data_IF_455705348860
#
_entry.id   IF_455705348860
#
_cell.length_a   1.000
_cell.length_b   1.000
_cell.length_c   1.000
_cell.angle_alpha   90.00
_cell.angle_beta   90.00
_cell.angle_gamma   90.00
#
_symmetry.space_group_name_H-M   'P 1'
#
loop_
_entity.id
_entity.type
_entity.pdbx_description
1 polymer ?
#
# COMPACT_ATOMS: atom_id res chain seq x y z
N UNK A 1 6.85 70.45 27.12
CA UNK A 1 7.88 70.20 26.39
C UNK A 1 7.83 68.16 26.84
N UNK A 2 6.72 68.29 25.85
CA UNK A 2 6.64 67.75 24.43
C UNK A 2 7.28 66.31 24.44
N UNK A 3 6.28 65.56 23.62
CA UNK A 3 6.41 63.96 23.41
C UNK A 3 7.94 63.64 22.72
N UNK A 4 7.90 62.41 22.44
CA UNK A 4 8.37 61.59 21.34
C UNK A 4 8.02 59.97 21.55
N UNK A 5 7.30 59.80 20.75
CA UNK A 5 6.91 58.15 20.84
C UNK A 5 7.40 57.21 19.92
N UNK A 6 8.06 55.99 20.04
CA UNK A 6 8.60 55.60 19.41
C UNK A 6 7.66 54.31 18.69
N UNK A 7 7.37 54.89 18.03
CA UNK A 7 6.72 53.61 16.79
C UNK A 7 7.63 52.46 16.52
N UNK A 8 7.80 51.22 16.21
CA UNK A 8 8.45 50.39 15.51
C UNK A 8 6.85 49.25 15.15
N UNK A 9 6.88 49.72 13.62
CA UNK A 9 6.16 48.85 12.75
C UNK A 9 5.97 47.46 12.76
N UNK A 10 4.94 47.55 12.56
CA UNK A 10 4.26 45.89 12.16
C UNK A 10 4.80 46.05 10.24
N UNK A 11 5.58 44.54 10.07
CA UNK A 11 5.36 44.12 8.99
C UNK A 11 4.95 43.04 8.63
N UNK A 12 3.70 43.62 7.88
CA UNK A 12 2.33 42.46 7.43
C UNK A 12 3.31 42.07 6.23
N UNK A 13 3.62 41.16 5.68
CA UNK A 13 4.28 40.69 4.37
C UNK A 13 2.91 39.95 3.71
N UNK A 14 2.60 40.42 2.89
CA UNK A 14 1.32 40.14 2.19
C UNK A 14 1.69 38.75 0.86
N UNK A 15 0.90 38.52 0.61
CA UNK A 15 0.53 37.09 -0.95
C UNK A 15 1.63 37.01 -1.36
N UNK A 16 2.38 35.67 -1.48
CA UNK A 16 2.76 34.66 -2.33
C UNK A 16 1.44 33.49 -3.02
N UNK A 17 0.83 33.48 -3.97
CA UNK A 17 -0.42 33.00 -4.51
C UNK A 17 0.54 32.09 -5.16
N UNK A 18 0.36 30.35 -4.82
CA UNK A 18 1.08 29.54 -5.27
C UNK A 18 -0.47 28.90 -6.14
N UNK A 19 0.48 29.47 -7.27
CA UNK A 19 -0.59 28.73 -8.32
C UNK A 19 -0.52 27.33 -8.37
N UNK A 20 -1.95 26.84 -8.34
CA UNK A 20 -2.60 25.50 -8.52
C UNK A 20 -1.52 24.30 -9.17
N UNK A 21 -0.76 23.50 -8.23
CA UNK A 21 -0.32 22.47 -9.09
C UNK A 21 -1.47 21.44 -9.51
N UNK A 22 -1.33 20.96 -10.75
CA UNK A 22 -2.20 20.90 -11.72
C UNK A 22 -2.27 19.48 -11.31
N UNK A 23 -3.27 18.47 -11.03
CA UNK A 23 -3.34 17.49 -10.78
C UNK A 23 -3.07 16.49 -12.07
N UNK A 24 -1.22 15.62 -11.93
CA UNK A 24 -1.17 15.12 -13.19
C UNK A 24 -1.76 13.63 -12.64
N UNK A 25 -2.44 13.62 -11.78
CA UNK A 25 -3.35 12.23 -11.47
C UNK A 25 -4.38 12.32 -12.72
N UNK A 26 -5.16 13.36 -13.18
CA UNK A 26 -6.32 13.57 -13.83
C UNK A 26 -5.94 12.83 -15.24
N UNK A 27 -4.79 13.02 -15.77
CA UNK A 27 -4.39 12.67 -17.04
C UNK A 27 -4.45 10.80 -17.15
N UNK A 28 -4.52 9.94 -15.87
CA UNK A 28 -4.55 8.51 -16.02
C UNK A 28 -5.93 7.95 -15.86
N UNK A 29 -7.26 8.93 -16.00
CA UNK A 29 -8.17 8.68 -16.28
C UNK A 29 -9.04 8.47 -17.67
N UNK A 30 -8.07 9.58 -18.67
CA UNK A 30 -8.91 9.44 -20.34
C UNK A 30 -8.15 8.00 -21.15
N UNK A 31 -7.09 7.77 -20.58
CA UNK A 31 -6.68 6.42 -21.55
C UNK A 31 -7.32 5.70 -21.19
N UNK A 32 -8.76 5.47 -19.93
CA UNK A 32 -9.51 4.62 -19.74
C UNK A 32 -10.59 4.24 -21.10
N UNK A 33 -10.95 5.29 -21.84
CA UNK A 33 -11.99 5.33 -22.95
C UNK A 33 -11.49 4.14 -24.26
N UNK A 34 -10.56 3.82 -24.30
CA UNK A 34 -10.53 3.13 -26.31
C UNK A 34 -9.46 1.94 -25.77
N UNK A 35 -10.02 1.26 -25.06
CA UNK A 35 -9.52 0.03 -25.30
C UNK A 35 -10.46 -1.33 -25.64
N UNK A 36 -11.10 -2.06 -27.03
CA UNK A 36 -11.25 -3.15 -27.39
C UNK A 36 -12.43 -3.64 -27.19
N UNK A 37 -13.52 -2.91 -27.74
CA UNK A 37 -14.95 -4.14 -27.91
C UNK A 37 -13.77 -5.22 -28.89
N UNK A 38 -13.86 -6.64 -28.00
CA UNK A 38 -13.46 -7.62 -28.73
C UNK A 38 -14.49 -8.46 -30.00
N UNK A 39 -14.96 -8.17 -30.75
CA UNK A 39 -15.63 -8.73 -31.74
C UNK A 39 -14.67 -9.62 -32.86
N UNK A 40 -15.10 -10.61 -32.03
CA UNK A 40 -14.06 -12.13 -32.57
C UNK A 40 -15.17 -12.35 -34.06
N UNK A 41 -14.19 -12.23 -35.03
CA UNK A 41 -15.04 -12.79 -36.32
C UNK A 41 -13.70 -14.05 -36.55
N UNK A 42 -15.18 -15.23 -36.47
CA UNK A 42 -14.69 -16.69 -36.87
C UNK A 42 -14.30 -17.02 -38.08
N UNK A 43 -13.19 -16.51 -38.84
CA UNK A 43 -12.73 -17.51 -39.83
C UNK A 43 -12.23 -18.94 -39.40
N UNK A 44 -13.15 -19.94 -40.02
CA UNK A 44 -13.07 -21.46 -39.95
C UNK A 44 -12.17 -21.51 -41.11
N UNK A 45 -11.06 -22.08 -40.46
CA UNK A 45 -10.14 -23.51 -41.44
C UNK A 45 -10.41 -24.90 -40.80
N UNK A 46 -10.34 -25.56 -40.87
CA UNK A 46 -10.30 -27.12 -40.48
C UNK A 46 -9.19 -27.46 -39.71
N UNK A 47 -8.75 -27.67 -38.42
CA UNK A 47 -8.70 -28.94 -37.87
C UNK A 47 -9.09 -28.91 -36.31
N UNK A 48 -8.95 -30.28 -36.21
CA UNK A 48 -9.43 -30.50 -34.62
C UNK A 48 -10.86 -29.93 -34.07
N UNK A 49 -11.66 -31.29 -34.03
CA UNK A 49 -13.13 -31.44 -33.21
C UNK A 49 -12.92 -31.57 -32.08
N UNK A 50 -11.43 -31.49 -31.23
CA UNK A 50 -10.80 -31.44 -30.12
C UNK A 50 -11.25 -29.74 -29.52
N UNK A 51 -10.96 -28.98 -30.42
CA UNK A 51 -11.41 -27.70 -30.06
C UNK A 51 -12.84 -27.31 -29.88
N UNK A 52 -13.38 -27.68 -30.97
CA UNK A 52 -15.08 -28.14 -31.04
C UNK A 52 -15.56 -28.63 -29.84
N UNK A 53 -15.05 -29.67 -29.19
CA UNK A 53 -15.59 -30.09 -28.16
C UNK A 53 -15.03 -29.57 -26.77
N UNK A 54 -13.90 -28.69 -26.65
CA UNK A 54 -13.57 -28.19 -25.65
C UNK A 54 -14.33 -26.67 -25.49
N UNK A 55 -14.31 -25.93 -26.56
CA UNK A 55 -15.51 -24.93 -26.83
C UNK A 55 -17.23 -25.23 -26.62
N UNK A 56 -17.52 -26.01 -27.05
CA UNK A 56 -18.76 -27.20 -26.49
C UNK A 56 -18.87 -27.29 -25.20
N UNK A 57 -17.61 -27.56 -24.60
CA UNK A 57 -18.35 -27.77 -22.73
C UNK A 57 -17.73 -26.53 -22.20
N UNK A 58 -17.59 -25.71 -22.94
CA UNK A 58 -17.04 -24.26 -22.38
C UNK A 58 -18.90 -23.30 -22.39
N UNK A 59 -18.91 -23.62 -24.00
CA UNK A 59 -20.53 -22.72 -24.07
C UNK A 59 -21.29 -23.64 -23.16
N UNK A 60 -21.57 -25.12 -22.97
CA UNK A 60 -21.95 -25.90 -21.94
C UNK A 60 -22.29 -25.63 -20.49
N UNK A 61 -20.97 -24.81 -20.25
CA UNK A 61 -20.57 -24.14 -18.77
C UNK A 61 -21.19 -22.15 -18.66
N UNK A 62 -20.92 -22.08 -19.54
CA UNK A 62 -21.68 -20.65 -19.72
C UNK A 62 -23.05 -20.63 -19.99
N UNK A 63 -23.46 -21.57 -20.56
CA UNK A 63 -25.04 -21.95 -20.48
C UNK A 63 -25.64 -22.76 -19.73
N UNK A 64 -25.17 -22.36 -18.27
CA UNK A 64 -25.94 -22.98 -17.58
C UNK A 64 -27.08 -22.08 -17.69
N UNK A 65 -28.53 -22.54 -17.50
CA UNK A 65 -29.61 -21.97 -18.10
C UNK A 65 -29.43 -20.94 -16.60
N UNK A 66 -29.93 -19.60 -16.54
CA UNK A 66 -30.35 -18.88 -15.56
C UNK A 66 -30.86 -19.70 -14.57
N UNK A 67 -30.47 -20.22 -13.96
CA UNK A 67 -31.31 -20.61 -12.75
C UNK A 67 -32.19 -19.71 -12.30
N UNK A 68 -33.60 -18.95 -12.43
CA UNK A 68 -34.60 -18.29 -12.21
C UNK A 68 -34.28 -18.68 -10.11
N UNK A 69 -33.16 -18.85 -9.94
CA UNK A 69 -32.73 -18.60 -8.46
C UNK A 69 -33.36 -17.00 -8.17
N UNK A 70 -33.98 -16.93 -7.51
CA UNK A 70 -34.21 -15.47 -6.65
C UNK A 70 -32.86 -15.48 -6.40
N UNK A 71 -32.57 -13.87 -6.91
CA UNK A 71 -31.76 -13.27 -6.30
C UNK A 71 -31.77 -12.85 -5.06
N UNK A 72 -30.95 -13.72 -4.14
CA UNK A 72 -30.51 -13.78 -2.79
C UNK A 72 -30.78 -12.69 -2.22
N UNK A 73 -31.63 -12.26 -1.38
CA UNK A 73 -32.06 -10.79 -1.09
C UNK A 73 -30.72 -9.89 -0.34
N UNK A 74 -29.68 -9.64 -0.53
CA UNK A 74 -28.37 -9.37 0.23
C UNK A 74 -27.55 -9.83 -1.28
N UNK A 75 -26.86 -8.72 -2.37
CA UNK A 75 -25.65 -8.84 -2.56
C UNK A 75 -24.44 -8.38 -2.21
N UNK A 76 -23.14 -8.73 -1.94
CA UNK A 76 -22.20 -8.27 -1.70
C UNK A 76 -21.91 -7.49 -2.89
N UNK A 77 -21.19 -5.98 -2.60
CA UNK A 77 -20.55 -4.80 -3.31
C UNK A 77 -19.20 -4.44 -2.66
N UNK A 78 -18.55 -4.47 -4.03
CA UNK A 78 -17.15 -4.06 -2.97
C UNK A 78 -17.14 -2.75 -3.71
N UNK A 79 -16.29 -1.74 -3.04
CA UNK A 79 -16.94 -0.35 -3.46
C UNK A 79 -15.32 0.30 -2.59
N UNK A 80 -14.82 0.82 -3.44
CA UNK A 80 -13.13 1.63 -3.45
C UNK A 80 -13.38 2.30 -2.20
N UNK A 81 -12.37 2.70 -2.09
CA UNK A 81 -12.12 3.37 -0.38
C UNK A 81 -10.68 3.53 -0.22
N UNK A 82 -10.33 4.75 0.24
CA UNK A 82 -9.32 5.58 0.66
C UNK A 82 -7.94 4.83 1.09
N UNK A 83 -6.68 3.67 1.08
CA UNK A 83 -6.05 2.97 1.46
C UNK A 83 -5.82 3.52 2.93
N UNK A 84 -6.24 2.83 3.87
CA UNK A 84 -5.73 3.35 5.30
C UNK A 84 -6.61 3.60 6.42
N UNK A 85 -8.09 3.76 5.58
CA UNK A 85 -9.32 4.35 6.07
C UNK A 85 -10.56 3.42 6.34
N UNK A 86 -9.86 1.88 6.03
CA UNK A 86 -10.77 1.28 5.40
C UNK A 86 -11.84 0.66 6.68
N UNK A 87 -10.90 0.26 7.82
CA UNK A 87 -11.51 0.23 9.43
C UNK A 87 -12.05 1.39 9.90
N UNK A 88 -11.67 2.37 9.62
CA UNK A 88 -12.39 3.28 10.12
C UNK A 88 -13.70 4.12 9.61
N UNK A 89 -13.56 3.84 8.48
CA UNK A 89 -14.61 3.63 7.74
C UNK A 89 -15.90 2.57 8.07
N UNK A 90 -15.26 1.46 8.29
CA UNK A 90 -16.35 0.16 8.80
C UNK A 90 -16.52 0.39 10.71
N UNK A 91 -15.73 0.83 10.88
CA UNK A 91 -16.55 0.92 12.71
C UNK A 91 -17.14 2.69 12.70
N UNK A 92 -17.20 3.66 11.83
CA UNK A 92 -18.52 4.33 11.68
C UNK A 92 -19.26 4.36 11.26
N UNK A 93 -19.70 3.51 10.28
CA UNK A 93 -20.73 2.61 10.25
C UNK A 93 -21.21 2.06 11.19
N UNK A 94 -20.72 1.33 11.59
CA UNK A 94 -21.11 0.08 12.59
C UNK A 94 -21.83 1.22 13.74
N UNK A 95 -20.84 2.12 14.26
CA UNK A 95 -21.60 3.39 15.18
C UNK A 95 -22.69 4.10 15.10
N UNK A 96 -22.72 4.26 13.31
CA UNK A 96 -23.88 5.39 13.08
C UNK A 96 -25.30 3.86 12.86
N UNK A 97 -26.13 3.98 13.65
CA UNK A 97 -27.31 3.09 13.97
C UNK A 97 -28.52 3.83 13.27
N UNK A 98 -28.36 4.69 12.44
CA UNK A 98 -29.02 5.06 11.14
C UNK A 98 -28.76 4.30 9.79
N UNK A 99 -28.22 3.56 9.39
CA UNK A 99 -27.26 3.02 8.18
C UNK A 99 -27.42 1.53 8.82
N UNK A 100 -28.52 0.84 7.82
CA UNK A 100 -28.78 -1.04 8.35
C UNK A 100 -27.85 -1.45 7.90
N UNK A 101 -26.92 -1.07 7.13
CA UNK A 101 -26.34 -1.93 5.83
C UNK A 101 -25.01 -2.69 6.50
N UNK A 102 -24.83 -3.67 6.57
CA UNK A 102 -23.65 -4.50 6.89
C UNK A 102 -22.23 -4.16 6.12
N UNK A 103 -21.39 -3.58 6.77
CA UNK A 103 -19.86 -3.02 6.22
C UNK A 103 -18.65 -4.37 6.79
N UNK A 104 -18.02 -4.55 5.77
CA UNK A 104 -16.94 -5.51 6.49
C UNK A 104 -15.63 -4.61 5.40
N UNK A 105 -14.52 -4.67 6.27
CA UNK A 105 -13.43 -4.32 5.76
C UNK A 105 -12.45 -5.19 6.20
N UNK A 106 -11.37 -5.68 5.32
CA UNK A 106 -10.42 -6.66 5.23
C UNK A 106 -9.25 -6.20 5.46
N UNK A 107 -8.55 -5.98 6.64
CA UNK A 107 -6.69 -5.37 6.00
C UNK A 107 -5.77 -5.94 5.55
N UNK A 108 -6.16 -7.53 4.47
CA UNK A 108 -6.04 -8.20 3.37
C UNK A 108 -6.13 -7.67 1.79
N UNK A 109 -7.37 -6.92 2.13
CA UNK A 109 -7.44 -6.23 1.15
C UNK A 109 -7.59 -4.76 1.44
N UNK A 110 -6.57 -4.11 1.03
CA UNK A 110 -6.12 -3.27 0.68
C UNK A 110 -7.14 -2.12 -0.59
N UNK A 111 -7.89 -0.33 -0.13
CA UNK A 111 -8.32 0.23 -0.74
C UNK A 111 -9.89 -0.15 -1.23
N UNK A 112 -10.10 -1.06 -0.50
CA UNK A 112 -11.70 -1.42 -0.80
C UNK A 112 -12.21 -2.05 0.35
N UNK A 113 -13.82 -1.76 0.95
CA UNK A 113 -14.93 -2.40 1.76
C UNK A 113 -15.52 -2.74 0.75
N UNK A 114 -16.20 -4.03 1.68
CA UNK A 114 -17.51 -4.69 0.87
C UNK A 114 -18.95 -4.68 1.64
N UNK A 115 -19.51 -3.65 1.18
CA UNK A 115 -21.15 -3.74 1.76
C UNK A 115 -22.18 -4.68 1.10
N UNK A 116 -22.92 -4.87 2.11
CA UNK A 116 -23.75 -5.76 1.79
C UNK A 116 -25.05 -4.96 1.79
N UNK A 117 -25.89 -5.32 0.53
CA UNK A 117 -26.60 -4.07 0.21
C UNK A 117 -28.04 -4.99 -0.98
N UNK A 118 -28.98 -4.91 -1.06
CA UNK A 118 -29.77 -5.27 -1.75
C UNK A 118 -29.96 -4.80 -3.34
N UNK A 119 -29.47 -3.27 -3.16
CA UNK A 119 -29.49 -2.52 -4.85
C UNK A 119 -28.30 -1.87 -4.67
N UNK A 120 -27.48 -1.55 -6.19
CA UNK A 120 -26.06 -0.57 -6.33
C UNK A 120 -26.59 0.91 -5.77
N UNK A 121 -27.88 1.14 -5.95
CA UNK A 121 -28.09 2.92 -5.17
C UNK A 121 -27.88 2.84 -3.80
N UNK A 122 -28.43 2.26 -3.19
CA UNK A 122 -28.14 2.00 -1.71
C UNK A 122 -27.01 2.67 -1.34
N UNK A 123 -25.70 1.70 -1.62
CA UNK A 123 -24.53 1.60 -2.12
C UNK A 123 -24.36 2.66 -2.55
N UNK A 124 -24.11 3.26 -3.59
CA UNK A 124 -23.70 4.84 -3.87
C UNK A 124 -24.26 6.01 -3.54
N UNK A 125 -25.76 6.06 -2.62
CA UNK A 125 -25.43 6.78 -1.51
C UNK A 125 -24.79 7.05 -0.65
N UNK A 126 -24.70 5.71 -0.13
CA UNK A 126 -23.78 5.46 0.79
C UNK A 126 -22.37 5.87 0.47
N UNK A 127 -21.83 5.55 -0.32
CA UNK A 127 -20.60 6.29 -0.79
C UNK A 127 -20.21 7.84 -0.76
N UNK A 128 -21.53 8.22 -1.73
CA UNK A 128 -21.90 9.84 -1.75
C UNK A 128 -22.24 10.53 -0.17
N UNK A 129 -22.01 9.97 1.05
CA UNK A 129 -22.11 10.12 2.54
C UNK A 129 -21.01 10.31 3.09
N UNK A 130 -19.76 9.63 2.41
CA UNK A 130 -18.43 9.54 3.01
C UNK A 130 -16.91 10.12 2.02
N UNK A 131 -16.38 10.98 1.86
CA UNK A 131 -15.00 11.40 1.62
C UNK A 131 -14.29 10.48 1.30
N UNK A 132 -14.55 9.77 2.45
CA UNK A 132 -13.05 8.08 2.12
C UNK A 132 -13.59 6.81 1.00
N UNK A 133 -14.87 7.02 0.65
CA UNK A 133 -15.20 6.31 -0.25
C UNK A 133 -15.42 6.87 -1.69
N UNK A 134 -15.42 5.82 -2.72
CA UNK A 134 -15.19 6.25 -3.97
C UNK A 134 -16.54 5.78 -4.59
N UNK A 135 -17.34 6.72 -5.00
CA UNK A 135 -19.00 6.47 -5.63
C UNK A 135 -18.99 6.05 -6.90
N UNK A 136 -17.90 6.10 -8.14
CA UNK A 136 -17.70 5.39 -9.17
C UNK A 136 -17.09 4.18 -8.61
N UNK A 137 -16.22 3.56 -8.25
CA UNK A 137 -15.55 2.00 -8.28
C UNK A 137 -16.59 1.57 -7.26
N UNK A 138 -17.94 1.06 -7.51
CA UNK A 138 -19.05 0.23 -6.71
C UNK A 138 -19.37 -1.08 -8.15
N UNK A 139 -18.80 -2.24 -7.50
CA UNK A 139 -18.84 -3.15 -8.48
C UNK A 139 -19.63 -4.24 -7.67
N UNK A 140 -20.10 -5.55 -8.17
CA UNK A 140 -20.95 -6.33 -7.46
C UNK A 140 -19.70 -7.86 -7.46
N UNK A 141 -19.70 -7.99 -6.44
CA UNK A 141 -18.54 -9.29 -5.98
C UNK A 141 -19.31 -10.78 -6.86
N UNK A 142 -18.75 -11.26 -7.87
CA UNK A 142 -19.09 -12.70 -7.90
C UNK A 142 -19.00 -13.68 -6.72
N UNK A 143 -20.27 -14.34 -6.96
CA UNK A 143 -20.37 -15.93 -5.78
C UNK A 143 -19.04 -16.36 -5.53
N UNK A 144 -18.35 -16.75 -6.88
CA UNK A 144 -17.14 -17.59 -6.86
C UNK A 144 -16.27 -16.60 -5.40
N UNK A 145 -16.18 -15.30 -5.66
CA UNK A 145 -15.38 -14.79 -5.06
C UNK A 145 -15.48 -14.53 -3.29
N UNK A 146 -16.89 -14.97 -3.02
CA UNK A 146 -17.42 -14.79 -1.60
C UNK A 146 -16.68 -15.50 -0.67
N UNK A 147 -16.30 -16.37 -0.98
CA UNK A 147 -15.64 -17.49 -0.17
C UNK A 147 -14.02 -16.89 0.22
N UNK A 148 -13.49 -16.08 -0.71
CA UNK A 148 -12.42 -15.83 -0.64
C UNK A 148 -12.57 -14.74 0.14
N UNK A 149 -13.53 -13.46 0.22
CA UNK A 149 -13.54 -12.12 0.84
C UNK A 149 -13.98 -12.73 2.55
N UNK A 150 -15.00 -14.01 2.57
CA UNK A 150 -14.95 -14.10 3.75
C UNK A 150 -14.18 -15.07 4.58
N UNK A 151 -13.52 -15.70 3.89
CA UNK A 151 -12.58 -16.45 4.68
C UNK A 151 -10.67 -15.69 4.79
N UNK A 152 -11.20 -14.33 4.07
CA UNK A 152 -9.51 -13.68 4.01
C UNK A 152 -9.00 -13.35 5.31
N UNK A 153 -8.05 -13.97 5.77
CA UNK A 153 -7.29 -13.73 6.75
C UNK A 153 -6.86 -12.53 7.23
N UNK A 154 -7.75 -12.35 8.53
CA UNK A 154 -6.78 -10.90 9.14
C UNK A 154 -5.64 -11.29 9.44
N UNK A 155 -4.57 -10.03 8.32
CA UNK A 155 -2.98 -10.69 8.12
C UNK A 155 -2.72 -10.36 9.92
N UNK A 156 -2.71 -11.14 10.10
CA UNK A 156 -1.34 -11.40 11.85
C UNK A 156 -0.22 -10.85 11.79
N UNK A 157 0.03 -9.53 12.32
CA UNK A 157 1.30 -8.72 12.78
C UNK A 157 2.01 -9.98 13.54
N UNK A 158 2.71 -10.90 13.32
CA UNK A 158 3.71 -11.31 13.56
C UNK A 158 5.32 -11.32 13.59
N UNK A 159 6.06 -11.66 15.06
CA UNK A 159 6.99 -11.15 15.11
C UNK A 159 8.27 -12.35 13.84
N UNK A 160 9.38 -11.50 13.25
CA UNK A 160 10.19 -12.14 12.51
C UNK A 160 9.80 -11.98 11.04
N UNK A 161 8.38 -11.28 10.67
CA UNK A 161 7.87 -11.20 9.83
C UNK A 161 8.23 -10.01 8.73
N UNK A 162 8.07 -9.57 7.38
CA UNK A 162 7.92 -8.24 6.92
C UNK A 162 7.20 -7.52 6.77
N UNK A 163 7.08 -6.42 6.86
CA UNK A 163 6.15 -5.53 6.57
C UNK A 163 6.31 -4.48 5.85
N UNK A 164 5.64 -3.97 4.87
CA UNK A 164 5.81 -2.56 4.06
C UNK A 164 5.42 -1.72 4.55
N UNK A 165 5.98 -0.07 4.56
CA UNK A 165 5.04 1.02 4.87
C UNK A 165 4.14 1.52 3.90
N UNK A 166 2.66 1.55 4.44
CA UNK A 166 2.26 2.34 3.60
C UNK A 166 1.44 3.68 2.92
N UNK A 167 1.46 4.19 4.78
CA UNK A 167 0.84 5.08 5.38
C UNK A 167 1.37 6.57 4.82
N UNK A 168 0.88 7.61 4.64
CA UNK A 168 1.18 9.07 4.57
C UNK A 168 0.99 9.45 6.18
N UNK A 169 0.09 8.62 7.26
CA UNK A 169 0.29 9.98 8.57
C UNK A 169 1.65 10.03 8.54
N UNK A 170 1.04 11.41 9.56
CA UNK A 170 2.48 12.32 9.95
C UNK A 170 3.35 11.95 10.96
N UNK A 171 4.62 11.96 10.56
CA UNK A 171 5.96 11.01 10.57
C UNK A 171 6.29 10.30 9.56
N UNK A 172 5.56 9.65 9.10
CA UNK A 172 6.19 8.26 8.24
C UNK A 172 6.11 8.42 6.71
N UNK A 173 5.86 9.40 6.32
CA UNK A 173 5.92 9.99 4.33
C UNK A 173 6.77 9.35 3.89
N UNK A 174 8.19 9.83 4.68
CA UNK A 174 9.25 9.86 3.63
C UNK A 174 9.53 7.95 3.89
N UNK A 175 9.40 7.02 4.94
CA UNK A 175 9.36 5.90 4.73
C UNK A 175 8.42 5.09 4.31
N UNK A 176 7.47 5.48 3.05
CA UNK A 176 6.34 5.10 2.24
C UNK A 176 7.21 4.06 1.10
N UNK A 177 6.81 2.89 1.10
CA UNK A 177 7.39 1.77 0.38
C UNK A 177 8.72 0.90 1.25
N UNK A 178 9.40 1.81 2.04
CA UNK A 178 10.55 1.04 2.99
C UNK A 178 9.79 -0.27 3.48
N UNK A 179 10.79 -1.44 3.92
CA UNK A 179 10.64 -2.43 3.75
C UNK A 179 10.82 -2.41 5.74
N UNK A 180 10.26 -3.00 6.46
CA UNK A 180 10.83 -3.53 8.15
C UNK A 180 10.40 -4.80 8.66
N UNK A 181 11.32 -5.07 9.66
CA UNK A 181 11.49 -6.56 10.23
C UNK A 181 10.28 -5.87 11.41
N UNK A 182 9.31 -6.71 11.51
CA UNK A 182 7.99 -6.76 12.69
C UNK A 182 8.95 -7.99 13.99
N UNK A 183 9.58 -7.09 15.15
CA UNK A 183 9.93 -8.01 16.22
C UNK A 183 9.50 -7.42 17.66
N UNK A 184 9.21 -7.95 18.23
CA UNK A 184 9.59 -7.14 19.69
C UNK A 184 10.47 -6.70 20.63
N UNK A 185 10.21 -5.41 21.01
CA UNK A 185 10.85 -4.92 21.69
C UNK A 185 10.13 -4.42 22.94
N UNK A 186 10.92 -4.88 24.11
CA UNK A 186 10.52 -4.20 25.03
C UNK A 186 8.58 -4.97 26.04
N UNK A 187 8.39 -6.35 25.31
CA UNK A 187 7.36 -6.45 25.45
C UNK A 187 6.09 -6.28 24.13
N UNK A 188 6.20 -5.53 23.56
CA UNK A 188 5.21 -4.73 22.38
C UNK A 188 5.68 -5.19 21.05
N UNK A 189 5.32 -5.62 20.10
CA UNK A 189 5.46 -5.79 19.02
C UNK A 189 5.42 -4.28 17.85
N UNK A 190 7.14 -3.96 17.63
CA UNK A 190 7.60 -3.15 16.70
C UNK A 190 8.28 -3.11 15.55
N UNK A 191 7.90 -2.38 14.58
CA UNK A 191 8.31 -2.45 13.09
C UNK A 191 9.99 -1.59 13.29
N UNK A 192 10.71 -2.35 12.75
CA UNK A 192 11.91 -1.95 12.89
C UNK A 192 12.69 -1.76 11.38
N UNK A 193 12.97 -0.73 10.62
CA UNK A 193 12.95 0.26 9.70
C UNK A 193 14.68 0.79 9.77
N UNK A 194 15.27 0.56 8.59
CA UNK A 194 16.07 1.15 8.32
C UNK A 194 16.37 2.56 8.24
N UNK A 195 16.56 3.37 9.22
CA UNK A 195 16.10 4.79 8.92
C UNK A 195 16.94 5.92 7.49
N UNK A 196 16.40 6.61 7.05
CA UNK A 196 16.55 7.53 6.32
C UNK A 196 16.98 8.89 7.04
N UNK A 197 18.21 9.65 7.45
CA UNK A 197 18.31 10.72 7.96
C UNK A 197 18.62 11.89 6.80
N UNK A 198 18.11 12.84 7.06
CA UNK A 198 18.06 14.01 6.30
C UNK A 198 18.90 14.46 5.67
N UNK A 199 19.51 14.73 4.46
CA UNK A 199 20.28 15.65 3.90
C UNK A 199 20.28 17.36 3.83
N UNK A 200 20.96 17.74 4.55
CA UNK A 200 20.46 19.58 3.88
C UNK A 200 20.28 19.41 2.93
N UNK A 201 19.42 19.96 2.05
CA UNK A 201 18.55 20.28 0.91
C UNK A 201 19.78 21.15 -0.28
N UNK A 202 20.15 20.04 -1.16
CA UNK A 202 20.94 20.75 -2.24
C UNK A 202 19.85 20.43 -3.55
N UNK A 203 19.29 22.22 -3.72
CA UNK A 203 19.11 22.35 -5.28
C UNK A 203 17.10 21.86 -5.14
N UNK A 204 16.67 22.10 -4.15
CA UNK A 204 15.13 22.39 -4.56
C UNK A 204 14.10 21.08 -4.94
N UNK A 205 14.98 19.66 -5.16
CA UNK A 205 14.62 18.39 -5.33
C UNK A 205 14.28 17.66 -4.02
N UNK A 206 13.30 16.98 -4.11
CA UNK A 206 12.88 16.22 -3.19
C UNK A 206 13.51 14.73 -3.50
N UNK A 207 14.74 14.47 -3.12
CA UNK A 207 15.82 13.54 -3.30
C UNK A 207 15.52 12.86 -2.07
N UNK A 208 15.12 11.15 -1.82
CA UNK A 208 14.74 10.26 -1.15
C UNK A 208 16.46 10.07 -0.79
N UNK A 209 16.08 10.63 0.85
CA UNK A 209 17.72 10.36 1.50
C UNK A 209 17.84 8.68 1.91
N UNK A 210 19.39 8.29 1.33
CA UNK A 210 20.17 6.92 1.31
C UNK A 210 19.40 6.25 2.75
N UNK A 211 19.25 5.28 3.23
CA UNK A 211 19.01 3.99 4.41
C UNK A 211 20.44 3.91 4.73
N UNK A 212 20.36 4.39 6.24
CA UNK A 212 21.40 4.24 6.85
C UNK A 212 21.35 4.10 8.28
N UNK A 213 21.93 3.35 8.38
CA UNK A 213 21.52 2.63 10.28
C UNK A 213 22.48 4.23 11.31
N UNK A 214 21.73 4.60 11.90
CA UNK A 214 22.40 5.64 12.93
C UNK A 214 23.09 5.36 14.13
N UNK A 215 24.12 5.96 14.05
CA UNK A 215 24.91 5.67 15.50
C UNK A 215 24.92 6.69 16.26
N UNK A 216 24.28 6.28 17.59
CA UNK A 216 24.84 7.47 19.02
C UNK A 216 26.17 8.49 18.56
N UNK A 217 27.06 7.79 18.12
CA UNK A 217 28.00 8.45 18.06
C UNK A 217 28.19 8.92 16.50
N UNK A 218 27.72 8.86 15.39
CA UNK A 218 27.72 9.63 14.25
C UNK A 218 26.52 10.88 14.76
N UNK A 219 25.50 10.58 15.34
CA UNK A 219 24.62 11.69 15.96
C UNK A 219 24.89 12.63 16.89
N UNK A 220 25.69 12.58 17.55
CA UNK A 220 27.03 13.25 18.35
C UNK A 220 27.44 13.76 17.79
N UNK A 221 28.34 13.70 16.99
CA UNK A 221 29.68 14.11 15.55
C UNK A 221 28.17 15.54 14.91
N UNK A 222 27.36 15.28 14.54
CA UNK A 222 26.68 16.15 13.86
C UNK A 222 26.35 16.98 14.92
N UNK A 223 26.74 18.44 14.59
CA UNK A 223 27.00 19.49 15.48
C UNK A 223 25.65 19.76 15.23
N UNK A 224 25.07 20.11 16.65
CA UNK A 224 23.57 21.01 16.33
C UNK A 224 23.11 20.87 18.11
N UNK A 225 22.02 21.69 18.41
CA UNK A 225 21.30 21.68 19.64
C UNK A 225 20.77 20.74 19.83
N UNK A 226 20.54 19.27 19.09
CA UNK A 226 19.43 18.09 18.92
C UNK A 226 19.42 17.55 20.17
N UNK A 227 19.08 17.27 21.54
CA UNK A 227 18.74 17.01 22.60
C UNK A 227 18.56 15.21 21.78
N UNK A 228 19.97 14.55 21.98
CA UNK A 228 20.26 12.72 22.08
C UNK A 228 19.80 12.43 23.60
N UNK A 229 18.62 11.73 23.83
CA UNK A 229 18.45 10.93 24.97
C UNK A 229 18.94 9.77 24.93
N UNK A 230 20.00 8.77 25.58
CA UNK A 230 20.20 7.47 25.50
C UNK A 230 19.25 6.83 26.70
N UNK A 231 18.36 5.49 26.73
CA UNK A 231 18.05 4.99 27.17
C UNK A 231 18.61 3.91 28.16
N UNK A 232 18.54 3.18 29.37
CA UNK A 232 19.24 2.57 29.78
C UNK A 232 19.51 1.24 28.73
N UNK A 233 18.64 0.76 27.91
CA UNK A 233 18.62 -0.30 27.30
C UNK A 233 19.53 -0.17 25.90
N UNK A 234 20.16 0.84 25.57
CA UNK A 234 20.82 1.48 24.83
C UNK A 234 19.92 1.85 23.66
N UNK A 235 18.49 1.72 23.31
CA UNK A 235 18.08 2.71 22.90
C UNK A 235 18.30 4.35 22.57
N UNK A 236 17.89 5.35 22.07
CA UNK A 236 18.13 6.40 21.98
C UNK A 236 17.01 7.24 21.39
N UNK A 237 16.74 8.50 21.71
CA UNK A 237 15.80 9.46 20.99
C UNK A 237 16.34 10.49 20.49
N UNK A 238 16.67 11.21 18.99
CA UNK A 238 17.00 11.84 18.08
C UNK A 238 16.14 12.33 17.05
N UNK A 239 15.47 13.60 17.29
CA UNK A 239 14.98 13.86 16.77
C UNK A 239 13.24 13.64 16.54
N UNK A 240 12.60 13.30 18.09
CA UNK A 240 11.74 12.73 18.32
C UNK A 240 11.28 11.53 18.03
N UNK A 241 12.46 10.80 17.59
CA UNK A 241 11.98 9.65 17.07
C UNK A 241 12.75 8.00 17.71
N UNK A 242 12.38 7.27 18.56
CA UNK A 242 12.92 6.14 18.84
C UNK A 242 13.41 5.61 17.76
N UNK A 243 14.97 5.31 18.44
CA UNK A 243 15.98 4.35 17.73
C UNK A 243 16.64 3.24 18.88
N UNK A 244 16.26 2.48 17.95
CA UNK A 244 17.58 0.83 18.63
C UNK A 244 18.36 1.15 18.68
N UNK A 245 19.37 0.20 19.87
CA UNK A 245 20.51 0.54 20.59
C UNK A 245 21.78 -0.07 18.82
N UNK A 246 20.67 -0.52 17.83
CA UNK A 246 21.73 -0.82 16.67
C UNK A 246 21.42 -0.19 15.58
N UNK A 247 20.97 0.76 15.73
CA UNK A 247 20.32 2.62 14.63
C UNK A 247 19.26 2.15 14.15
N UNK A 248 18.34 1.25 13.99
CA UNK A 248 16.86 1.21 13.51
C UNK A 248 15.94 1.95 13.83
N UNK A 249 15.79 2.34 13.05
CA UNK A 249 14.16 3.21 13.71
C UNK A 249 13.20 2.04 14.20
N UNK A 250 12.71 2.67 15.12
CA UNK A 250 11.41 1.60 15.95
C UNK A 250 10.33 2.39 15.62
N UNK A 251 9.14 2.00 15.05
CA UNK A 251 7.85 2.11 15.18
C UNK A 251 6.90 1.44 15.48
N UNK A 252 5.88 1.92 15.72
CA UNK A 252 4.79 0.82 16.20
C UNK A 252 3.66 0.58 15.21
N UNK A 253 3.74 -0.54 14.94
CA UNK A 253 2.84 -0.93 13.83
C UNK A 253 1.58 -0.98 13.84
N UNK A 254 0.86 -0.76 12.67
CA UNK A 254 -0.52 -0.35 12.81
C UNK A 254 -1.10 -1.36 11.16
N UNK A 255 -1.88 -1.59 11.52
CA UNK A 255 -2.93 -2.60 9.92
C UNK A 255 -3.13 -1.38 8.88
N UNK A 256 -3.20 -0.20 9.53
CA UNK A 256 -3.62 1.26 8.32
C UNK A 256 -2.52 1.30 7.44
N UNK A 257 -1.16 1.29 8.59
CA UNK A 257 0.38 1.91 7.89
C UNK A 257 1.17 1.05 7.78
N UNK A 258 0.81 -0.30 7.57
CA UNK A 258 1.68 -1.47 6.85
C UNK A 258 0.95 -2.53 6.19
N UNK A 259 2.04 -2.88 4.97
CA UNK A 259 1.19 -3.99 4.25
C UNK A 259 2.01 -5.55 4.68
N UNK A 260 1.43 -6.39 5.21
CA UNK A 260 1.49 -7.64 5.20
C UNK A 260 1.82 -8.56 4.14
N UNK A 261 2.10 -9.75 3.97
CA UNK A 261 2.11 -11.05 3.27
C UNK A 261 3.70 -11.41 2.84
N UNK A 262 3.54 -12.72 2.05
CA UNK A 262 4.57 -13.60 1.77
C UNK A 262 5.28 -12.97 0.59
N UNK A 263 4.93 -12.39 -0.22
CA UNK A 263 5.76 -10.90 -1.21
C UNK A 263 6.45 -10.24 -0.69
N UNK A 264 6.18 -9.37 0.55
CA UNK A 264 7.11 -9.02 1.60
C UNK A 264 8.23 -8.97 1.55
N UNK A 265 8.85 -8.39 0.93
CA UNK A 265 10.47 -8.70 1.01
C UNK A 265 11.23 -7.37 1.18
N UNK A 266 12.19 -7.19 1.62
CA UNK A 266 13.13 -6.08 2.32
C UNK A 266 14.23 -6.29 0.79
N UNK A 267 14.60 -5.00 0.81
CA UNK A 267 16.36 -5.16 -0.80
C UNK A 267 16.95 -5.63 0.30
N UNK A 268 18.19 -6.16 -1.13
CA UNK A 268 19.23 -6.81 -0.51
C UNK A 268 20.09 -5.93 0.24
N UNK A 269 20.06 -4.65 0.18
CA UNK A 269 20.50 -3.55 1.11
C UNK A 269 20.13 -3.10 2.48
N UNK A 270 18.80 -3.30 2.22
CA UNK A 270 18.21 -3.53 3.83
C UNK A 270 18.00 -4.76 4.48
N UNK A 271 18.05 -5.97 3.76
CA UNK A 271 18.70 -7.08 4.32
C UNK A 271 19.62 -7.68 5.35
N UNK A 272 20.96 -6.69 4.12
CA UNK A 272 22.31 -6.97 5.06
C UNK A 272 21.92 -6.16 6.11
N UNK A 273 21.70 -5.01 6.56
CA UNK A 273 21.48 -4.31 7.82
C UNK A 273 21.00 -5.39 8.41
N UNK A 274 19.87 -5.71 8.19
CA UNK A 274 19.31 -6.98 9.36
C UNK A 274 20.20 -8.47 9.82
N UNK A 275 21.07 -8.63 8.28
CA UNK A 275 21.92 -9.59 8.74
C UNK A 275 22.88 -9.49 9.33
N UNK A 276 23.41 -8.65 9.64
CA UNK A 276 24.87 -8.42 10.33
C UNK A 276 24.34 -7.68 11.89
N UNK A 277 22.67 -7.26 11.76
CA UNK A 277 22.43 -6.71 13.71
C UNK A 277 22.23 -8.14 14.12
N UNK A 278 22.20 -8.94 13.57
CA UNK A 278 21.77 -10.40 14.25
C UNK A 278 20.25 -9.93 15.10
N UNK A 279 19.54 -9.78 14.26
CA UNK A 279 18.05 -9.63 14.54
C UNK A 279 17.23 -10.25 14.58
N UNK A 280 17.76 -11.33 13.02
CA UNK A 280 16.78 -12.54 12.10
C UNK A 280 16.89 -13.63 12.87
N UNK A 281 15.59 -14.34 13.32
CA UNK A 281 15.86 -16.03 13.31
C UNK A 281 16.28 -16.47 12.53
N UNK A 282 16.67 -18.02 12.59
CA UNK A 282 17.42 -18.77 11.58
C UNK A 282 16.22 -18.56 10.28
N UNK A 283 15.18 -19.22 10.92
CA UNK A 283 14.35 -19.40 9.85
C UNK A 283 13.92 -18.23 8.84
N UNK A 284 13.23 -16.95 9.40
CA UNK A 284 13.19 -15.88 8.38
C UNK A 284 14.39 -15.43 7.37
N UNK A 285 16.22 -15.48 8.07
CA UNK A 285 16.62 -15.21 7.58
C UNK A 285 16.97 -16.24 6.60
N UNK A 286 16.91 -17.35 6.27
CA UNK A 286 17.32 -18.60 5.19
C UNK A 286 15.70 -17.97 4.28
N UNK A 287 14.62 -18.18 4.94
CA UNK A 287 13.28 -18.34 3.79
C UNK A 287 13.64 -16.80 3.31
N UNK A 288 14.35 -15.84 3.84
CA UNK A 288 14.74 -14.30 2.94
C UNK A 288 15.10 -14.35 2.12
N UNK A 289 16.44 -14.88 2.56
CA UNK A 289 17.64 -15.03 1.97
C UNK A 289 17.47 -16.14 0.00
N UNK A 290 16.42 -17.14 0.27
CA UNK A 290 16.24 -18.03 -0.41
C UNK A 290 14.97 -17.08 -1.49
N UNK A 291 14.15 -16.29 -0.86
CA UNK A 291 13.43 -15.77 -1.05
C UNK A 291 13.84 -14.57 -2.33
N UNK A 292 14.84 -14.18 -2.01
CA UNK A 292 15.71 -12.75 -2.60
C UNK A 292 16.37 -13.50 -3.68
N UNK A 293 16.91 -14.31 -3.58
CA UNK A 293 17.55 -15.24 -4.63
C UNK A 293 16.58 -15.78 -5.86
N UNK A 294 15.27 -16.17 -5.55
CA UNK A 294 14.53 -16.17 -6.67
C UNK A 294 14.14 -15.16 -7.09
N UNK A 295 14.38 -14.06 -6.47
CA UNK A 295 13.60 -12.92 -7.02
C UNK A 295 14.28 -12.30 -7.69
N UNK A 296 15.98 -12.85 -7.74
CA UNK A 296 16.77 -11.60 -8.99
C UNK A 296 16.33 -11.63 -10.12
N UNK A 297 15.10 -11.20 -10.36
CA UNK A 297 14.76 -10.54 -12.29
C UNK A 297 15.27 -10.05 -12.66
N UNK A 298 15.95 -9.99 -13.98
CA UNK A 298 16.96 -9.37 -14.22
C UNK A 298 15.78 -8.24 -15.86
N UNK A 299 16.55 -7.33 -16.38
CA UNK A 299 15.93 -6.74 -17.12
C UNK A 299 15.81 -7.75 -18.18
N UNK A 300 14.87 -7.60 -19.01
CA UNK A 300 14.13 -8.46 -20.29
C UNK A 300 13.49 -9.59 -19.38
N UNK A 301 13.54 -9.90 -18.66
CA UNK A 301 12.40 -11.60 -17.63
C UNK A 301 11.03 -10.98 -18.12
N UNK A 302 10.79 -12.12 -18.40
CA UNK A 302 8.97 -12.03 -18.62
C UNK A 302 7.99 -12.15 -17.16
N UNK A 303 7.77 -11.51 -17.41
CA UNK A 303 7.13 -11.08 -15.68
C UNK A 303 5.30 -10.79 -15.85
N UNK A 304 4.66 -11.83 -14.75
CA UNK A 304 3.23 -11.31 -14.93
C UNK A 304 2.61 -10.71 -13.22
N UNK A 305 1.70 -9.67 -13.68
CA UNK A 305 1.34 -9.26 -12.15
C UNK A 305 0.31 -10.18 -11.87
N UNK A 306 0.56 -10.47 -10.08
CA UNK A 306 -0.23 -11.38 -9.72
C UNK A 306 -1.46 -10.60 -9.11
N UNK A 307 -1.18 -8.99 -8.35
CA UNK A 307 -2.56 -8.43 -8.11
C UNK A 307 -2.66 -7.25 -8.28
N UNK A 308 -3.54 -6.62 -7.71
CA UNK A 308 -4.11 -4.84 -8.12
C UNK A 308 -4.89 -5.04 -9.48
N UNK A 309 -4.85 -4.20 -9.98
CA UNK A 309 -6.07 -3.72 -11.54
C UNK A 309 -5.44 -4.58 -12.36
N UNK A 310 -4.32 -4.18 -12.36
CA UNK A 310 -2.92 -5.20 -13.85
C UNK A 310 -2.87 -6.24 -14.01
N UNK A 311 -3.82 -7.14 -12.64
CA UNK A 311 -3.74 -8.91 -12.50
C UNK A 311 -3.64 -9.45 -13.90
N UNK A 312 -2.89 -10.28 -14.35
CA UNK A 312 -2.69 -11.08 -15.04
C UNK A 312 -1.84 -10.47 -16.39
N UNK A 313 -1.82 -9.45 -16.62
CA UNK A 313 -1.11 -8.73 -17.79
C UNK A 313 0.32 -9.03 -17.61
N UNK A 314 0.63 -9.14 -18.78
CA UNK A 314 2.16 -10.10 -19.23
C UNK A 314 3.27 -9.04 -19.93
N UNK A 315 4.72 -9.23 -19.60
CA UNK A 315 5.70 -7.92 -19.62
C UNK A 315 6.88 -8.42 -19.21
N UNK A 316 7.66 -7.15 -19.92
CA UNK A 316 9.08 -7.40 -19.49
C UNK A 316 9.66 -6.33 -18.40
N UNK A 317 10.51 -6.84 -17.67
CA UNK A 317 11.29 -5.97 -17.31
C UNK A 317 11.96 -4.88 -17.96
N UNK A 318 11.66 -3.86 -18.20
CA UNK A 318 12.40 -2.87 -18.99
C UNK A 318 13.43 -2.12 -17.91
N UNK A 319 13.88 -1.86 -17.01
CA UNK A 319 14.32 -1.28 -15.95
C UNK A 319 14.01 -1.26 -14.45
N UNK A 320 15.16 -1.49 -13.63
CA UNK A 320 15.06 -1.66 -12.27
C UNK A 320 16.42 -0.26 -11.81
N UNK A 321 14.69 -0.24 -11.10
CA UNK A 321 15.16 1.69 -10.44
C UNK A 321 15.06 0.96 -8.51
N UNK A 322 16.07 1.49 -7.77
CA UNK A 322 16.05 1.34 -6.07
C UNK A 322 15.25 0.17 -5.91
N UNK A 323 14.84 -1.09 -6.01
CA UNK A 323 14.11 -2.19 -5.72
C UNK A 323 12.51 -2.03 -6.22
N UNK A 324 12.29 -0.93 -7.18
CA UNK A 324 11.00 -0.83 -8.10
C UNK A 324 11.25 -1.02 -9.63
N UNK A 325 10.10 -2.25 -10.18
CA UNK A 325 10.37 -2.53 -11.69
C UNK A 325 9.52 -1.56 -12.42
N UNK A 326 10.20 -1.50 -13.42
CA UNK A 326 9.55 -0.93 -14.65
C UNK A 326 9.28 -1.93 -15.49
N UNK A 327 8.13 -2.19 -15.61
CA UNK A 327 7.70 -3.12 -16.86
C UNK A 327 6.22 -2.08 -17.86
N UNK A 328 7.59 -3.24 -19.10
CA UNK A 328 7.00 -2.45 -20.13
C UNK A 328 6.34 -3.99 -20.50
N UNK A 329 4.64 -3.23 -21.13
CA UNK A 329 3.75 -4.46 -21.46
C UNK A 329 3.98 -4.66 -22.74
N UNK A 330 3.52 -5.85 -22.67
CA UNK A 330 3.56 -7.15 -24.11
C UNK A 330 2.25 -6.25 -25.00
N UNK A 331 2.42 -6.41 -26.23
CA UNK A 331 0.99 -4.84 -26.41
C UNK A 331 -0.08 -6.70 -27.24
#
# INVERSE_FOLDING_TARGET
MEAIVGDSEEEEEDDGMFEGDVDEDEELWEFQRNCVHLRVDTTSDGADDRWGAFLGRARRMGQREPVNAAIPDECIWEVGCKPGRETLVASRMFLDQQQKVPVMAYPSMPGRIFVQAPTRDVVSHLAESMDDLNSNVILPVPIENLHRIISAPAPDIKPQSWARVRSNVSGCRRYRGDVGLITEHLGELVLLLVPRLPVEFEAGRLIRPPQILVSPTKVQAIRGRTRLSVNNDGSFVYRQRLYSARGFLILKPSHADIVLGDNVLPSQTEFACFVESGLLDAATNASTRASLSRNNLVVGDRVKITGGDFRDLLGHIADILDDEYVMRFLP
#
